data_IF_468428545755
#
_entry.id   IF_468428545755
#
_cell.length_a   1.000
_cell.length_b   1.000
_cell.length_c   1.000
_cell.angle_alpha   90.00
_cell.angle_beta   90.00
_cell.angle_gamma   90.00
#
_symmetry.space_group_name_H-M   'P 1'
#
loop_
_entity.id
_entity.type
_entity.pdbx_description
1 polymer ?
#
# COMPACT_ATOMS: atom_id res chain seq x y z
N UNK A 1 -20.72 6.45 -4.05
CA UNK A 1 -19.86 6.13 -3.61
C UNK A 1 -18.87 7.20 -3.53
N UNK A 2 -17.87 6.64 -2.25
CA UNK A 2 -17.00 7.74 -1.86
C UNK A 2 -15.59 7.73 -1.59
N UNK A 3 -14.87 8.78 -1.60
CA UNK A 3 -12.84 8.90 -2.19
C UNK A 3 -13.00 8.88 -0.22
N UNK A 4 -12.27 8.01 0.04
CA UNK A 4 -11.57 7.95 1.61
C UNK A 4 -10.00 8.14 1.77
N UNK A 5 -9.92 8.50 2.57
CA UNK A 5 -7.82 8.40 2.63
C UNK A 5 -7.88 6.77 3.48
N UNK A 6 -6.94 6.24 2.88
CA UNK A 6 -6.34 4.90 3.27
C UNK A 6 -4.83 4.64 3.06
N UNK A 7 -4.03 4.70 3.22
CA UNK A 7 -2.69 4.68 2.92
C UNK A 7 -1.84 3.17 2.34
N UNK A 8 -2.92 1.88 2.45
CA UNK A 8 -2.61 1.29 1.88
C UNK A 8 -3.16 1.05 0.26
N UNK A 9 -4.05 1.98 -0.19
CA UNK A 9 -3.95 2.20 -1.32
C UNK A 9 -3.44 2.78 -2.40
N UNK A 10 -2.57 1.89 -3.56
CA UNK A 10 -1.82 2.39 -4.47
C UNK A 10 -2.67 2.78 -5.83
N UNK A 11 -3.06 3.30 -6.28
CA UNK A 11 -3.45 3.64 -7.51
C UNK A 11 -2.87 2.70 -8.64
N UNK A 12 -2.98 1.84 -9.24
CA UNK A 12 -2.66 1.48 -10.62
C UNK A 12 -1.78 1.82 -11.07
N UNK A 13 -1.77 3.51 -12.20
CA UNK A 13 -1.22 4.08 -13.21
C UNK A 13 -1.43 5.68 -12.07
N UNK A 14 -2.05 6.22 -11.85
CA UNK A 14 -1.94 7.67 -11.30
C UNK A 14 -1.54 8.41 -10.09
N UNK A 15 -0.30 8.70 -9.81
CA UNK A 15 0.32 8.50 -8.68
C UNK A 15 -1.01 9.76 -7.71
N UNK A 16 -1.17 10.47 -8.09
CA UNK A 16 -2.37 11.81 -7.42
C UNK A 16 -3.11 10.96 -6.93
N UNK A 17 -3.82 9.60 -6.70
CA UNK A 17 -4.77 9.01 -6.25
C UNK A 17 -4.23 7.96 -5.42
N UNK A 18 -2.72 7.91 -5.15
CA UNK A 18 -1.97 7.35 -4.17
C UNK A 18 -2.75 7.57 -2.91
N UNK A 19 -2.68 6.70 -1.80
CA UNK A 19 -3.94 7.02 -0.76
C UNK A 19 -4.77 7.49 -0.76
N UNK A 20 -5.80 7.01 -2.02
CA UNK A 20 -6.91 7.18 -1.49
C UNK A 20 -8.08 5.75 -2.35
N UNK A 21 -8.81 5.62 -1.29
CA UNK A 21 -9.80 4.70 -2.12
C UNK A 21 -11.19 4.81 -2.23
N UNK A 22 -11.74 4.40 -3.40
CA UNK A 22 -12.83 4.36 -4.06
C UNK A 22 -13.25 3.59 -3.51
N UNK A 23 -14.53 4.21 -2.50
CA UNK A 23 -15.67 2.79 -2.13
C UNK A 23 -16.87 2.99 -2.41
N UNK A 24 -17.80 2.28 -2.76
CA UNK A 24 -18.78 2.11 -3.25
C UNK A 24 -19.73 1.26 -2.43
N UNK A 25 -21.40 1.81 -2.32
CA UNK A 25 -22.23 0.92 -1.37
C UNK A 25 -23.07 1.04 -2.14
N UNK A 26 -23.54 -0.17 -1.68
CA UNK A 26 -25.08 -0.68 -2.65
C UNK A 26 -26.26 0.59 -2.29
N UNK A 27 -26.41 0.58 -1.11
CA UNK A 27 -27.04 2.40 -0.51
C UNK A 27 -26.56 3.37 -0.14
N UNK A 28 -26.84 4.56 0.17
CA UNK A 28 -26.40 5.35 0.81
C UNK A 28 -25.93 5.11 2.03
N UNK A 29 -26.97 4.49 3.41
CA UNK A 29 -26.42 3.80 4.39
C UNK A 29 -24.96 2.90 4.51
N UNK A 30 -25.55 2.12 3.36
CA UNK A 30 -24.23 1.24 3.27
C UNK A 30 -23.01 1.70 2.85
N UNK A 31 -23.01 2.49 2.08
CA UNK A 31 -22.14 4.05 1.79
C UNK A 31 -21.59 4.14 2.96
N UNK A 32 -22.35 5.31 4.07
CA UNK A 32 -21.97 5.51 4.90
C UNK A 32 -21.05 4.54 5.99
N UNK A 33 -21.81 3.39 6.10
CA UNK A 33 -21.38 2.18 6.91
C UNK A 33 -19.75 1.79 6.30
N UNK A 34 -19.31 1.68 5.49
CA UNK A 34 -18.64 1.71 4.63
C UNK A 34 -17.28 2.60 5.04
N UNK A 35 -17.94 3.83 4.85
CA UNK A 35 -16.99 4.91 5.22
C UNK A 35 -16.67 5.15 6.57
N UNK A 36 -17.27 4.59 7.55
CA UNK A 36 -17.08 4.50 8.96
C UNK A 36 -16.11 3.51 9.26
N UNK A 37 -16.08 3.07 8.92
CA UNK A 37 -15.33 1.83 8.46
C UNK A 37 -13.73 1.99 8.26
N UNK A 38 -13.73 2.50 7.25
CA UNK A 38 -12.69 2.86 6.94
C UNK A 38 -11.74 3.92 7.41
N UNK A 39 -12.39 4.62 7.72
CA UNK A 39 -12.12 6.14 8.90
C UNK A 39 -11.66 5.49 10.14
N UNK A 40 -11.65 4.34 10.82
CA UNK A 40 -11.22 3.64 11.90
C UNK A 40 -9.80 3.05 11.50
N UNK A 41 -9.04 2.61 10.90
CA UNK A 41 -7.70 2.79 10.30
C UNK A 41 -7.34 3.77 9.84
N UNK A 42 -6.05 3.71 11.09
CA UNK A 42 -4.88 4.58 10.51
C UNK A 42 -4.51 5.05 9.59
N UNK A 43 -4.41 6.54 8.85
CA UNK A 43 -3.67 6.56 7.83
C UNK A 43 -2.22 6.36 8.29
N UNK A 44 -1.09 5.99 7.34
CA UNK A 44 0.63 5.79 7.94
C UNK A 44 1.30 5.97 6.69
N UNK A 45 2.02 6.92 6.76
CA UNK A 45 2.59 7.59 5.94
C UNK A 45 3.71 6.41 4.87
N UNK A 46 4.31 5.93 6.20
CA UNK A 46 5.21 4.71 5.94
C UNK A 46 4.93 3.73 5.11
N UNK A 47 3.03 3.45 5.40
CA UNK A 47 2.75 2.37 4.43
C UNK A 47 1.68 2.80 3.15
N UNK A 48 1.45 4.13 3.10
CA UNK A 48 2.11 4.61 1.88
C UNK A 48 3.12 4.67 0.92
N UNK A 49 4.16 4.65 1.33
CA UNK A 49 5.69 5.16 1.10
C UNK A 49 5.68 3.50 0.78
N UNK A 50 5.47 2.54 1.46
CA UNK A 50 5.74 1.36 1.04
C UNK A 50 5.32 0.34 0.03
N UNK A 51 3.78 0.89 -0.43
CA UNK A 51 3.33 1.41 -1.35
C UNK A 51 3.72 1.30 -2.42
N UNK A 52 3.84 3.03 -2.98
CA UNK A 52 4.55 3.49 -4.19
C UNK A 52 5.83 2.90 -4.40
N UNK A 53 6.71 2.56 -3.21
CA UNK A 53 8.04 1.76 -3.60
C UNK A 53 7.87 0.64 -4.28
N UNK A 54 6.88 -0.17 -3.37
CA UNK A 54 6.43 -1.76 -4.73
C UNK A 54 6.05 -1.59 -5.71
N UNK A 55 5.29 -0.16 -6.16
CA UNK A 55 4.76 -0.43 -7.19
C UNK A 55 6.06 0.02 -8.50
N UNK A 56 7.00 0.95 -7.99
CA UNK A 56 7.65 1.36 -8.99
C UNK A 56 8.58 0.44 -8.82
N UNK A 57 9.08 -1.22 -8.06
CA UNK A 57 9.77 -1.53 -8.23
C UNK A 57 9.47 -2.32 -9.16
N UNK A 58 8.12 -3.03 -9.00
CA UNK A 58 7.42 -4.13 -10.13
C UNK A 58 7.24 -3.94 -11.38
N UNK A 59 7.55 -2.38 -11.75
CA UNK A 59 7.24 -1.71 -13.25
C UNK A 59 8.81 -1.84 -13.64
N UNK A 60 9.51 -2.19 -12.97
CA UNK A 60 11.09 -2.07 -13.39
C UNK A 60 11.38 -4.32 -13.08
N UNK A 61 10.91 -4.48 -12.96
CA UNK A 61 11.41 -6.23 -12.54
C UNK A 61 11.66 -6.42 -11.30
N UNK A 62 11.94 -5.51 -10.50
CA UNK A 62 12.67 -5.09 -9.47
C UNK A 62 13.79 -4.80 -9.29
N UNK A 63 14.07 -4.18 -10.11
CA UNK A 63 15.59 -3.50 -10.71
C UNK A 63 15.85 -2.11 -10.68
N UNK A 64 15.52 -1.64 -9.82
CA UNK A 64 15.37 -0.29 -10.13
C UNK A 64 16.59 0.56 -9.25
N UNK A 65 17.16 1.42 -9.94
CA UNK A 65 18.65 2.13 -8.60
C UNK A 65 17.92 3.51 -8.15
N UNK A 66 18.45 3.26 -6.85
CA UNK A 66 17.92 4.30 -5.66
C UNK A 66 17.25 5.72 -6.52
N UNK A 67 17.85 6.36 -7.62
CA UNK A 67 17.67 7.80 -7.86
C UNK A 67 16.30 7.47 -8.62
N UNK A 68 15.83 6.40 -9.46
CA UNK A 68 14.80 6.43 -10.22
C UNK A 68 13.93 6.02 -9.44
N UNK A 69 14.54 5.54 -8.24
CA UNK A 69 13.52 5.44 -7.16
C UNK A 69 12.77 6.54 -7.05
N UNK A 70 13.65 7.35 -6.33
CA UNK A 70 13.06 8.99 -6.05
C UNK A 70 12.49 9.03 -6.65
N UNK A 71 12.98 9.80 -8.27
CA UNK A 71 12.60 10.08 -8.79
C UNK A 71 11.16 9.36 -9.49
N UNK A 72 10.69 8.70 -9.91
CA UNK A 72 9.34 7.94 -9.97
C UNK A 72 8.48 7.53 -9.00
N UNK A 73 9.08 7.83 -7.80
CA UNK A 73 8.16 7.91 -6.09
C UNK A 73 7.85 9.65 -5.74
N UNK A 74 8.52 10.22 -6.31
CA UNK A 74 9.04 11.77 -5.43
C UNK A 74 8.77 11.71 -4.15
N UNK A 75 9.81 10.39 -3.98
CA UNK A 75 10.27 10.53 -2.12
C UNK A 75 11.80 10.70 -2.01
N UNK A 76 11.58 11.14 -0.79
CA UNK A 76 13.02 11.72 -0.49
C UNK A 76 13.41 10.63 0.66
N UNK A 77 14.94 10.57 0.57
CA UNK A 77 15.58 9.30 0.74
C UNK A 77 15.15 8.45 2.20
N UNK A 78 15.06 9.78 2.92
CA UNK A 78 13.79 9.32 4.35
C UNK A 78 13.21 8.18 4.22
N UNK A 79 12.41 8.57 3.20
CA UNK A 79 10.56 8.48 3.25
C UNK A 79 11.14 6.91 2.57
N UNK A 80 11.80 7.02 1.49
CA UNK A 80 12.11 5.47 0.85
C UNK A 80 12.81 4.32 1.77
N UNK A 81 13.83 4.88 3.25
CA UNK A 81 14.20 3.84 4.00
C UNK A 81 12.93 3.90 5.03
N UNK A 82 12.11 4.35 5.32
CA UNK A 82 11.15 4.05 6.63
C UNK A 82 10.21 3.49 5.54
N UNK A 83 9.78 3.63 4.07
CA UNK A 83 8.65 2.75 3.54
C UNK A 83 9.26 1.37 3.24
N UNK A 84 10.33 1.00 3.09
CA UNK A 84 11.40 0.01 2.91
C UNK A 84 11.26 -1.04 4.17
N UNK A 85 11.44 0.02 5.32
CA UNK A 85 11.56 -0.20 6.95
C UNK A 85 10.21 -1.08 7.09
N UNK A 86 9.27 -0.29 6.59
CA UNK A 86 7.95 -1.09 7.02
C UNK A 86 7.47 -2.48 6.18
N UNK A 87 7.49 -2.29 5.27
CA UNK A 87 7.82 -3.99 4.00
C UNK A 87 8.44 -4.73 5.36
N UNK A 88 9.62 -4.22 5.33
CA UNK A 88 10.44 -5.60 5.95
C UNK A 88 9.71 -5.57 7.66
N UNK A 89 8.86 -4.83 8.01
CA UNK A 89 8.25 -5.38 9.48
C UNK A 89 7.02 -6.66 9.54
N UNK A 90 6.38 -5.63 8.09
CA UNK A 90 5.19 -6.93 7.44
C UNK A 90 5.63 -8.24 6.97
N UNK A 91 6.93 -8.28 6.54
CA UNK A 91 7.45 -9.64 6.03
C UNK A 91 7.81 -10.03 7.50
N UNK A 92 8.33 -9.52 8.05
CA UNK A 92 8.93 -10.29 9.93
C UNK A 92 7.78 -10.83 10.39
N UNK A 93 6.93 -10.10 10.79
CA UNK A 93 5.23 -10.22 11.33
C UNK A 93 4.81 -11.46 10.46
N UNK A 94 4.53 -11.51 8.78
CA UNK A 94 4.17 -12.86 8.72
C UNK A 94 4.82 -13.93 8.56
N UNK A 95 6.35 -13.62 8.76
CA UNK A 95 7.19 -14.89 8.99
C UNK A 95 7.31 -15.52 10.20
N UNK A 96 6.88 -14.34 11.34
CA UNK A 96 6.46 -14.95 12.81
C UNK A 96 5.52 -15.96 13.09
N UNK A 97 4.16 -15.27 12.02
CA UNK A 97 2.62 -15.75 11.91
C UNK A 97 2.80 -16.97 11.53
N UNK A 98 3.32 -17.34 10.33
CA UNK A 98 3.09 -18.28 9.29
C UNK A 98 4.38 -19.17 8.73
N UNK A 99 5.30 -18.37 9.23
CA UNK A 99 6.59 -19.58 9.02
C UNK A 99 7.66 -19.05 7.57
N UNK A 100 8.36 -19.47 7.83
CA UNK A 100 9.00 -19.55 6.21
C UNK A 100 8.07 -20.84 5.51
N UNK A 101 7.27 -20.55 4.73
CA UNK A 101 6.52 -21.27 4.13
C UNK A 101 5.83 -20.64 2.81
N UNK A 102 5.93 -21.39 1.67
CA UNK A 102 5.54 -21.17 0.28
C UNK A 102 3.55 -20.70 0.73
N UNK A 103 3.56 -19.25 0.37
CA UNK A 103 2.36 -18.95 -0.08
C UNK A 103 1.01 -20.06 0.06
N UNK A 104 -0.03 -19.66 0.58
CA UNK A 104 -1.33 -20.55 0.72
C UNK A 104 -1.57 -21.55 -0.76
N UNK A 105 -1.21 -22.84 -0.74
CA UNK A 105 -1.29 -23.66 -1.67
C UNK A 105 -2.68 -23.35 -2.30
N UNK A 106 -3.24 -22.70 -3.54
CA UNK A 106 -4.03 -22.86 -4.12
C UNK A 106 -5.32 -23.31 -4.54
N UNK A 107 -5.79 -23.97 -3.29
CA UNK A 107 -6.77 -24.79 -3.16
C UNK A 107 -7.96 -25.00 -4.95
N UNK A 108 -6.98 -25.86 -5.69
CA UNK A 108 -8.42 -26.05 -6.60
C UNK A 108 -8.13 -27.45 -6.74
#
# INVERSE_FOLDING_TARGET
MALVLDSSSIHAVDPKFDGKRLIVGCSREHLAELVEQDKQRPFVDAELWAGKIYRASEAHGGRISPEELAYETGLAEGQIRLGVLWQNLGAQGWHRWFGKGDGPESAG
#
